data_IF_337611092355
#
_entry.id   IF_337611092355
#
_cell.length_a   1.000
_cell.length_b   1.000
_cell.length_c   1.000
_cell.angle_alpha   90.00
_cell.angle_beta   90.00
_cell.angle_gamma   90.00
#
_symmetry.space_group_name_H-M   'P 1'
#
loop_
_entity.id
_entity.type
_entity.pdbx_description
1 polymer ?
#
# COMPACT_ATOMS: atom_id res chain seq x y z
N UNK A 1 -15.25 34.90 -1.50
CA UNK A 1 -15.25 34.97 -2.89
C UNK A 1 -14.36 33.96 -3.06
N UNK A 2 -14.49 33.28 -3.86
CA UNK A 2 -13.30 32.08 -4.62
C UNK A 2 -12.39 32.76 -4.86
N UNK A 3 -12.67 33.98 -6.00
CA UNK A 3 -11.71 34.36 -6.64
C UNK A 3 -10.84 35.81 -5.92
N UNK A 4 -10.68 35.69 -4.45
CA UNK A 4 -9.95 36.79 -3.61
C UNK A 4 -8.85 35.43 -2.82
N UNK A 5 -9.31 34.14 -2.36
CA UNK A 5 -8.20 33.47 -1.73
C UNK A 5 -7.42 32.40 -2.34
N UNK A 6 -5.90 32.76 -1.99
CA UNK A 6 -5.30 32.27 -2.79
C UNK A 6 -5.28 30.90 -2.13
N UNK A 7 -5.00 29.69 -3.10
CA UNK A 7 -5.18 28.38 -2.32
C UNK A 7 -3.55 27.42 -2.83
N UNK A 8 -2.83 27.09 -2.30
CA UNK A 8 -1.54 26.63 -2.58
C UNK A 8 -1.56 25.47 -2.18
N UNK A 9 -0.72 24.63 -3.60
CA UNK A 9 -0.40 23.30 -3.47
C UNK A 9 0.73 22.80 -4.38
N UNK A 10 1.04 21.73 -4.42
CA UNK A 10 2.34 21.22 -5.12
C UNK A 10 1.54 20.65 -6.65
N UNK A 11 2.36 20.89 -7.47
CA UNK A 11 1.86 20.69 -8.98
C UNK A 11 1.00 19.78 -9.47
N UNK A 12 1.10 18.18 -8.76
CA UNK A 12 1.27 16.98 -8.65
C UNK A 12 -0.12 16.76 -8.59
N UNK A 13 -1.10 17.47 -7.52
CA UNK A 13 -2.00 17.01 -6.94
C UNK A 13 -3.36 17.13 -8.19
N UNK A 14 -2.74 18.04 -9.37
CA UNK A 14 -3.52 18.19 -10.40
C UNK A 14 -3.93 16.65 -11.21
N UNK A 15 -3.10 16.20 -11.31
CA UNK A 15 -3.05 14.57 -11.25
C UNK A 15 -4.04 13.79 -10.90
N UNK A 16 -3.42 14.03 -9.67
CA UNK A 16 -4.13 13.50 -8.33
C UNK A 16 -5.71 13.33 -8.47
N UNK A 17 -6.13 14.47 -8.48
CA UNK A 17 -7.67 15.25 -8.47
C UNK A 17 -8.41 14.92 -9.35
N UNK A 18 -7.31 15.03 -10.81
CA UNK A 18 -8.07 14.77 -12.29
C UNK A 18 -8.41 12.95 -12.09
N UNK A 19 -7.52 11.81 -12.11
CA UNK A 19 -7.51 10.83 -11.56
C UNK A 19 -8.86 10.00 -10.43
N UNK A 20 -8.74 10.57 -9.68
CA UNK A 20 -9.53 9.93 -8.52
C UNK A 20 -10.95 10.23 -8.51
N UNK A 21 -11.34 11.91 -9.52
CA UNK A 21 -12.37 12.47 -9.54
C UNK A 21 -13.04 11.53 -11.11
N UNK A 22 -12.33 11.41 -11.84
CA UNK A 22 -12.38 11.14 -12.96
C UNK A 22 -12.30 9.31 -13.83
N UNK A 23 -11.41 8.89 -13.37
CA UNK A 23 -10.76 7.76 -14.11
C UNK A 23 -11.23 6.82 -13.30
N UNK A 24 -10.80 6.96 -11.91
CA UNK A 24 -11.33 5.50 -11.12
C UNK A 24 -12.19 5.66 -9.75
N UNK A 25 -13.07 6.78 -9.72
CA UNK A 25 -14.02 7.16 -9.25
C UNK A 25 -15.26 6.30 -8.55
N UNK A 26 -15.52 5.35 -9.53
CA UNK A 26 -16.49 4.80 -9.18
C UNK A 26 -15.95 3.11 -7.94
N UNK A 27 -14.81 2.72 -8.56
CA UNK A 27 -14.30 1.92 -7.73
C UNK A 27 -13.80 2.22 -6.34
N UNK A 28 -12.91 3.52 -6.69
CA UNK A 28 -12.40 3.56 -5.48
C UNK A 28 -13.31 4.36 -4.41
N UNK A 29 -14.74 4.87 -4.83
CA UNK A 29 -15.79 5.32 -3.96
C UNK A 29 -16.48 3.86 -3.19
N UNK A 30 -16.35 3.16 -3.95
CA UNK A 30 -16.78 1.60 -3.60
C UNK A 30 -16.45 0.61 -2.73
N UNK A 31 -14.83 0.78 -2.82
CA UNK A 31 -13.93 0.67 -1.67
C UNK A 31 -13.62 1.12 -0.97
N UNK A 32 -13.89 2.54 -0.95
CA UNK A 32 -13.29 3.83 0.43
C UNK A 32 -14.67 3.28 1.16
N UNK A 33 -15.78 3.02 0.77
CA UNK A 33 -17.41 2.71 1.91
C UNK A 33 -17.27 1.60 2.41
N UNK A 34 -16.39 0.58 1.58
CA UNK A 34 -15.95 -0.58 2.73
C UNK A 34 -14.73 -0.40 3.54
N UNK A 35 -13.72 0.30 2.89
CA UNK A 35 -12.87 0.31 4.03
C UNK A 35 -13.04 1.20 5.34
N UNK A 36 -13.99 2.27 5.30
CA UNK A 36 -14.16 3.01 6.34
C UNK A 36 -15.67 2.46 7.32
N UNK A 37 -16.51 1.23 6.59
CA UNK A 37 -17.17 0.86 7.53
C UNK A 37 -18.37 1.46 6.94
N UNK A 38 -18.55 2.44 5.63
CA UNK A 38 -20.21 3.06 5.74
C UNK A 38 -21.67 2.10 5.22
N UNK A 39 -21.55 1.07 5.16
CA UNK A 39 -22.30 0.45 4.99
C UNK A 39 -23.06 -0.64 6.60
N UNK A 40 -22.02 -0.31 7.54
CA UNK A 40 -22.52 -0.85 8.28
C UNK A 40 -23.51 -0.18 9.27
N UNK A 41 -24.00 -0.98 10.36
CA UNK A 41 -24.94 0.26 11.30
C UNK A 41 -24.67 0.85 11.68
N UNK A 42 -25.45 2.09 12.22
CA UNK A 42 -24.85 2.88 13.00
C UNK A 42 -24.19 2.62 14.28
N UNK A 43 -25.07 1.89 14.82
CA UNK A 43 -24.52 1.52 16.46
C UNK A 43 -23.14 0.45 16.39
N UNK A 44 -22.96 -0.22 14.91
CA UNK A 44 -21.49 -0.43 14.92
C UNK A 44 -20.31 0.94 14.33
N UNK A 45 -20.53 1.64 14.34
CA UNK A 45 -19.95 2.64 13.58
C UNK A 45 -19.41 3.28 14.85
N UNK A 46 -17.78 2.76 15.72
CA UNK A 46 -17.47 3.85 16.50
C UNK A 46 -16.21 4.90 15.59
N UNK A 47 -15.66 4.70 14.99
CA UNK A 47 -13.97 5.37 14.10
C UNK A 47 -13.76 4.81 12.93
N UNK A 48 -13.22 5.64 11.94
CA UNK A 48 -12.67 4.90 10.80
C UNK A 48 -11.26 4.72 10.81
N UNK A 49 -10.57 4.15 12.11
CA UNK A 49 -9.63 3.33 12.32
C UNK A 49 -8.82 4.51 12.70
N UNK A 50 -8.51 5.85 11.54
CA UNK A 50 -7.73 6.37 12.23
C UNK A 50 -8.06 8.25 12.79
N UNK A 51 -9.38 7.97 12.44
CA UNK A 51 -9.99 9.46 13.32
C UNK A 51 -11.42 9.20 13.34
N UNK A 52 -11.86 9.93 13.41
CA UNK A 52 -13.50 9.91 14.25
C UNK A 52 -14.09 9.69 12.56
N UNK A 53 -15.67 8.96 12.63
CA UNK A 53 -16.82 9.39 11.89
C UNK A 53 -16.55 10.16 11.05
N UNK A 54 -17.24 10.85 9.87
CA UNK A 54 -17.22 11.79 8.89
C UNK A 54 -18.71 11.47 8.45
N UNK A 55 -19.46 11.88 9.19
CA UNK A 55 -20.81 11.60 8.72
C UNK A 55 -20.91 12.24 7.25
N UNK A 56 -21.15 11.97 7.03
CA UNK A 56 -22.35 11.99 5.36
C UNK A 56 -23.46 11.46 4.82
N UNK A 57 -24.24 12.32 4.95
CA UNK A 57 -25.68 12.86 4.58
C UNK A 57 -25.93 12.97 3.04
N UNK A 58 -27.38 12.36 2.72
CA UNK A 58 -28.00 13.39 1.70
C UNK A 58 -28.08 14.83 1.40
N UNK A 59 -27.42 15.54 2.12
CA UNK A 59 -27.68 16.87 2.69
C UNK A 59 -26.48 17.27 1.64
N UNK A 60 -25.46 17.06 2.00
CA UNK A 60 -24.15 17.15 1.74
C UNK A 60 -23.39 17.32 0.11
N UNK A 61 -22.87 17.78 -0.38
CA UNK A 61 -22.79 18.16 -1.59
C UNK A 61 -20.97 18.37 -1.76
N UNK A 62 -20.13 17.21 -2.63
CA UNK A 62 -18.78 17.11 -2.91
C UNK A 62 -18.66 18.44 -3.98
N UNK A 63 -17.66 19.30 -3.02
CA UNK A 63 -16.71 20.33 -3.50
C UNK A 63 -15.76 20.37 -3.74
N UNK A 64 -15.25 20.28 -4.73
CA UNK A 64 -13.90 20.28 -5.12
C UNK A 64 -13.32 21.91 -5.81
N UNK A 65 -12.74 22.48 -4.68
CA UNK A 65 -11.91 23.82 -5.33
C UNK A 65 -10.63 23.43 -5.48
N UNK A 66 -10.37 24.03 -7.08
CA UNK A 66 -8.64 23.95 -7.73
C UNK A 66 -7.92 24.83 -6.83
N UNK A 67 -6.59 24.20 -6.45
CA UNK A 67 -5.76 25.56 -6.36
C UNK A 67 -5.67 26.76 -7.25
N UNK A 68 -5.08 28.06 -6.79
CA UNK A 68 -4.71 29.14 -7.46
C UNK A 68 -3.49 29.18 -8.08
N UNK A 69 -2.25 28.48 -6.74
CA UNK A 69 -1.02 28.63 -7.14
C UNK A 69 -0.38 27.10 -6.64
N UNK A 70 0.38 26.64 -8.00
CA UNK A 70 0.89 25.90 -7.81
C UNK A 70 2.81 26.15 -7.89
N UNK A 71 3.29 24.89 -7.11
CA UNK A 71 4.31 25.04 -7.18
C UNK A 71 5.25 23.43 -7.14
N UNK A 72 6.60 23.54 -6.89
CA UNK A 72 6.90 22.49 -7.79
C UNK A 72 7.86 21.59 -6.14
N UNK A 73 9.20 22.09 -6.23
CA UNK A 73 9.66 22.14 -4.63
C UNK A 73 9.55 22.66 -3.44
N UNK A 74 9.45 23.87 -3.31
CA UNK A 74 9.00 24.81 -2.41
C UNK A 74 8.81 26.40 -2.40
N UNK A 75 8.17 26.54 -1.82
CA UNK A 75 7.49 28.21 -1.55
C UNK A 75 7.40 28.87 -0.16
N UNK A 76 7.84 30.04 0.05
CA UNK A 76 7.92 30.69 1.14
C UNK A 76 6.63 31.65 0.78
N UNK A 77 5.86 31.97 1.81
CA UNK A 77 4.73 33.31 1.93
C UNK A 77 4.77 33.61 3.28
N UNK A 78 4.98 34.71 3.13
CA UNK A 78 4.74 35.74 4.68
C UNK A 78 2.83 36.54 4.93
N UNK A 79 2.36 36.56 5.83
CA UNK A 79 1.47 36.81 6.20
C UNK A 79 1.54 37.27 7.40
N UNK A 80 1.26 38.57 7.85
CA UNK A 80 1.06 39.36 9.14
C UNK A 80 2.48 39.44 9.93
N UNK A 81 3.29 39.35 8.52
CA UNK A 81 5.16 39.15 9.40
C UNK A 81 5.07 37.66 9.96
N UNK A 82 4.39 36.85 9.52
CA UNK A 82 4.59 34.97 10.11
C UNK A 82 5.46 34.33 8.62
N UNK A 83 6.50 34.00 8.50
CA UNK A 83 6.93 33.60 7.70
C UNK A 83 6.59 31.74 7.62
N UNK A 84 5.89 31.45 6.37
CA UNK A 84 5.10 30.27 6.48
C UNK A 84 6.26 29.73 4.84
N UNK A 85 6.64 28.38 4.83
CA UNK A 85 7.36 27.63 4.33
C UNK A 85 6.74 26.18 4.02
N UNK A 86 6.20 26.12 2.71
CA UNK A 86 5.88 24.80 1.49
C UNK A 86 6.69 23.97 1.29
N UNK A 87 7.01 22.97 1.55
CA UNK A 87 8.25 22.22 0.61
C UNK A 87 7.53 21.16 0.81
N UNK A 88 8.15 20.18 -0.93
CA UNK A 88 7.51 19.04 -1.20
C UNK A 88 8.27 18.15 -0.57
N UNK A 89 7.52 16.96 -0.15
CA UNK A 89 7.87 16.18 0.97
C UNK A 89 6.93 14.80 0.29
N UNK A 90 7.70 14.24 -1.03
CA UNK A 90 6.58 12.82 -1.00
C UNK A 90 6.07 11.49 -0.02
N UNK A 91 5.52 11.07 -0.20
CA UNK A 91 5.30 10.25 1.28
C UNK A 91 3.98 9.20 0.67
N UNK A 92 2.84 10.17 1.95
CA UNK A 92 1.33 9.32 1.56
C UNK A 92 0.83 9.47 0.14
N UNK A 93 1.54 10.22 -0.70
CA UNK A 93 0.66 10.52 -1.82
C UNK A 93 2.40 11.24 -2.51
N UNK A 94 2.30 11.10 -4.22
CA UNK A 94 3.31 12.11 -4.62
C UNK A 94 3.40 13.52 -4.55
N UNK A 95 2.16 14.21 -4.56
CA UNK A 95 1.97 15.93 -4.16
C UNK A 95 2.03 16.23 -2.35
N UNK A 96 2.44 15.29 -2.05
CA UNK A 96 2.51 15.44 -0.50
C UNK A 96 3.76 16.93 -0.39
N UNK A 97 3.38 17.72 0.75
CA UNK A 97 4.30 19.05 1.36
C UNK A 97 3.82 18.95 2.83
N UNK A 98 4.86 19.90 3.40
CA UNK A 98 4.81 20.11 5.01
C UNK A 98 4.85 21.38 4.90
N UNK A 99 3.95 22.26 5.91
CA UNK A 99 4.17 23.98 6.40
C UNK A 99 4.85 23.51 7.32
N UNK A 100 5.69 24.17 7.21
CA UNK A 100 6.80 25.34 8.62
C UNK A 100 7.09 26.60 8.25
N UNK A 101 6.26 26.77 9.95
CA UNK A 101 6.36 28.16 10.38
C UNK A 101 7.55 28.32 11.79
N UNK A 102 8.69 28.82 11.23
CA UNK A 102 9.87 28.92 11.56
C UNK A 102 10.05 29.25 13.32
N UNK A 103 8.69 30.62 13.14
CA UNK A 103 8.62 31.31 14.12
C UNK A 103 7.84 30.68 15.55
N UNK A 104 7.33 29.91 15.10
CA UNK A 104 6.11 28.86 16.04
C UNK A 104 6.84 27.54 16.13
N UNK A 105 8.30 27.51 15.66
CA UNK A 105 8.99 26.08 15.40
C UNK A 105 7.63 24.76 14.93
N UNK A 106 6.99 25.13 14.31
CA UNK A 106 5.60 24.27 14.40
C UNK A 106 6.00 23.46 12.98
N UNK A 107 6.03 22.22 12.59
CA UNK A 107 5.55 21.39 11.44
C UNK A 107 4.55 20.67 11.19
N UNK A 108 3.56 20.94 9.88
CA UNK A 108 2.34 20.26 9.62
C UNK A 108 3.01 19.15 8.73
N UNK A 109 2.31 18.22 8.95
CA UNK A 109 3.02 17.36 7.66
C UNK A 109 1.95 16.63 7.24
N UNK A 110 0.72 16.64 7.09
CA UNK A 110 -0.51 15.82 6.74
C UNK A 110 -0.18 14.41 7.00
N UNK A 111 -0.24 13.52 6.15
CA UNK A 111 0.11 12.20 6.83
C UNK A 111 1.06 11.35 5.78
N UNK A 112 2.22 12.37 6.15
CA UNK A 112 3.41 12.01 6.16
C UNK A 112 3.80 11.23 7.60
N UNK A 113 2.97 11.80 8.40
CA UNK A 113 2.91 11.34 9.59
C UNK A 113 1.86 10.84 10.56
N UNK A 114 1.69 10.02 11.22
CA UNK A 114 0.14 9.61 12.19
C UNK A 114 1.15 8.50 13.35
N UNK A 115 -0.34 8.73 14.08
CA UNK A 115 0.37 7.43 15.41
C UNK A 115 -0.24 6.12 14.98
N UNK A 116 0.11 5.87 13.55
CA UNK A 116 -0.03 4.09 13.42
C UNK A 116 1.45 3.58 12.27
N UNK A 117 1.41 2.66 12.29
CA UNK A 117 1.94 2.02 11.21
C UNK A 117 1.44 2.80 9.46
N UNK A 118 2.49 3.15 9.18
CA UNK A 118 2.61 3.80 7.52
C UNK A 118 1.46 3.11 6.78
N UNK A 119 0.64 3.88 6.15
CA UNK A 119 -0.33 2.86 5.04
C UNK A 119 0.46 2.89 3.59
N UNK A 120 1.41 2.24 3.63
CA UNK A 120 1.99 2.32 2.30
C UNK A 120 0.96 1.62 1.32
N UNK A 121 0.36 1.36 1.73
CA UNK A 121 -0.64 0.75 0.45
C UNK A 121 -2.08 1.11 1.37
N UNK A 122 -3.07 1.82 0.56
CA UNK A 122 -4.41 1.52 1.17
C UNK A 122 -5.37 1.20 0.39
N UNK A 123 -6.13 -0.16 0.86
CA UNK A 123 -6.47 -1.68 0.60
C UNK A 123 -7.84 -0.95 -0.71
N UNK A 124 -8.58 0.09 -0.23
CA UNK A 124 -9.30 0.78 -1.35
C UNK A 124 -8.69 0.87 -2.61
N UNK A 125 -7.55 1.13 -2.91
CA UNK A 125 -6.81 1.67 -4.29
C UNK A 125 -5.90 2.70 -4.18
N UNK A 126 -4.53 2.45 -4.32
CA UNK A 126 -3.69 3.78 -4.51
C UNK A 126 -2.44 3.56 -5.62
N UNK A 127 -1.66 4.40 -5.72
CA UNK A 127 -0.61 4.35 -7.04
C UNK A 127 0.38 3.26 -5.69
N UNK A 128 1.65 3.47 -6.33
CA UNK A 128 2.76 2.79 -5.65
C UNK A 128 3.29 3.93 -4.68
N UNK A 129 3.04 3.73 -3.42
CA UNK A 129 3.89 5.00 -3.00
C UNK A 129 5.06 4.92 -2.76
N UNK A 130 5.96 5.54 -3.15
CA UNK A 130 7.77 5.22 -2.63
C UNK A 130 8.35 4.72 -1.34
N UNK A 131 8.44 3.67 -0.56
CA UNK A 131 8.85 3.99 0.43
C UNK A 131 9.91 4.81 1.03
N UNK A 132 11.29 4.73 0.33
CA UNK A 132 12.48 5.53 -0.10
C UNK A 132 12.29 7.14 -0.33
N UNK A 133 11.38 7.05 -1.02
CA UNK A 133 10.77 8.72 -0.75
C UNK A 133 10.29 9.50 0.34
N UNK A 134 9.96 8.38 0.61
CA UNK A 134 9.16 8.67 1.94
C UNK A 134 9.78 8.78 3.09
N UNK A 135 11.26 7.56 3.44
CA UNK A 135 12.06 7.96 4.57
C UNK A 135 12.73 9.10 3.99
N UNK A 136 13.57 9.52 2.99
CA UNK A 136 14.25 10.56 2.72
C UNK A 136 13.14 12.39 2.76
N UNK A 137 11.74 12.08 3.02
CA UNK A 137 10.90 13.64 3.12
C UNK A 137 10.44 13.23 4.73
N UNK A 138 11.00 12.38 5.31
CA UNK A 138 10.85 12.34 6.85
C UNK A 138 12.03 12.68 7.66
N UNK A 139 13.21 12.38 6.66
CA UNK A 139 15.17 12.63 7.02
C UNK A 139 14.85 14.52 6.75
N UNK A 140 14.29 14.99 6.05
CA UNK A 140 13.89 16.26 5.62
C UNK A 140 13.44 17.00 6.46
N UNK A 141 11.84 16.52 7.10
CA UNK A 141 11.25 17.00 7.88
C UNK A 141 11.91 16.99 9.68
N UNK A 142 12.74 16.15 9.53
CA UNK A 142 13.30 16.03 11.10
C UNK A 142 14.80 16.75 10.96
N UNK A 143 15.59 17.52 9.61
CA UNK A 143 16.26 18.36 9.72
C UNK A 143 15.59 19.37 9.94
N UNK A 144 14.36 20.00 10.42
CA UNK A 144 13.72 21.30 10.72
C UNK A 144 13.96 21.42 12.08
N UNK A 145 14.34 20.55 13.38
CA UNK A 145 14.29 20.61 14.44
C UNK A 145 13.09 20.76 15.31
N UNK A 146 11.97 20.63 14.79
CA UNK A 146 10.75 21.34 15.13
C UNK A 146 10.48 20.77 16.37
N UNK A 147 9.78 21.90 17.22
CA UNK A 147 9.34 21.54 18.54
C UNK A 147 8.03 20.98 18.81
N UNK A 148 7.44 21.38 17.74
CA UNK A 148 5.80 20.79 17.71
C UNK A 148 5.66 20.22 16.06
N UNK A 149 5.30 18.96 16.09
CA UNK A 149 4.52 18.20 15.07
C UNK A 149 3.59 18.21 14.88
N UNK A 150 2.51 18.43 13.76
CA UNK A 150 1.44 18.66 13.58
C UNK A 150 0.58 17.35 12.44
N UNK A 151 -0.04 16.55 12.75
CA UNK A 151 -0.50 15.24 11.69
C UNK A 151 -1.81 15.92 10.87
N UNK A 152 -1.89 15.57 9.78
CA UNK A 152 -3.56 15.83 9.40
C UNK A 152 -4.45 14.72 10.78
N UNK A 153 -4.08 13.28 10.88
CA UNK A 153 -4.58 12.53 11.97
C UNK A 153 -3.84 12.26 12.93
N UNK A 154 -4.95 11.72 14.05
CA UNK A 154 -3.84 11.65 15.43
C UNK A 154 -3.55 13.17 16.30
N UNK A 155 -3.43 13.28 17.67
CA UNK A 155 -2.84 14.47 18.41
C UNK A 155 -1.37 14.74 17.94
N UNK A 156 -1.36 15.90 17.99
CA UNK A 156 -0.12 17.11 17.63
C UNK A 156 1.10 16.16 18.84
N UNK A 157 2.42 16.30 18.52
CA UNK A 157 3.40 15.99 19.46
C UNK A 157 4.30 16.92 19.45
N UNK A 158 4.63 17.67 20.58
CA UNK A 158 5.00 18.89 21.31
C UNK A 158 6.75 17.89 22.07
N UNK A 159 7.64 18.83 22.12
CA UNK A 159 9.29 18.88 22.77
C UNK A 159 9.72 18.08 21.92
N UNK A 160 10.94 18.47 21.35
CA UNK A 160 12.09 18.31 20.27
C UNK A 160 12.54 17.28 20.14
N UNK A 161 12.68 16.35 21.60
CA UNK A 161 13.04 15.03 21.54
C UNK A 161 11.78 14.19 21.24
N UNK A 162 10.91 14.51 21.24
CA UNK A 162 9.43 13.69 21.21
C UNK A 162 9.50 13.22 19.95
N UNK A 163 9.47 14.59 19.29
CA UNK A 163 9.40 15.06 17.58
C UNK A 163 10.62 14.30 16.89
N UNK A 164 11.86 14.47 17.38
CA UNK A 164 12.93 13.69 16.65
C UNK A 164 12.47 12.33 17.14
N UNK A 165 12.00 11.82 18.55
CA UNK A 165 12.12 10.45 18.33
C UNK A 165 10.70 9.77 17.80
N UNK A 166 9.58 10.59 17.44
CA UNK A 166 8.63 9.69 16.75
C UNK A 166 8.49 9.62 15.34
N UNK A 167 9.75 10.73 14.70
CA UNK A 167 9.89 10.80 13.25
C UNK A 167 11.09 10.00 13.07
N UNK A 168 12.25 9.44 13.69
CA UNK A 168 13.03 8.50 14.00
C UNK A 168 12.36 7.21 13.57
N UNK A 169 11.17 6.81 14.71
CA UNK A 169 11.23 5.67 14.48
C UNK A 169 10.49 5.37 13.59
N UNK A 170 9.40 6.41 13.05
CA UNK A 170 8.38 5.97 12.27
C UNK A 170 8.94 5.88 10.63
N UNK A 171 10.51 6.77 10.37
CA UNK A 171 11.37 6.71 9.09
C UNK A 171 12.00 5.16 9.09
N UNK A 172 12.65 4.28 10.53
CA UNK A 172 13.47 3.85 10.59
C UNK A 172 12.57 2.46 10.51
N UNK A 173 10.89 2.61 10.76
CA UNK A 173 9.89 1.47 10.67
C UNK A 173 10.24 1.43 8.60
N UNK A 174 9.69 2.55 8.41
CA UNK A 174 9.58 2.46 7.05
C UNK A 174 10.64 2.06 6.14
N UNK A 175 12.01 2.25 6.34
CA UNK A 175 13.42 1.41 5.44
C UNK A 175 13.74 0.29 6.21
N UNK A 176 13.20 -0.13 7.21
CA UNK A 176 13.57 -1.31 7.91
C UNK A 176 12.82 -2.77 7.13
N UNK A 177 10.94 -2.48 6.96
CA UNK A 177 10.41 -3.29 6.18
C UNK A 177 10.83 -2.90 5.07
N UNK A 178 11.06 -2.31 4.06
CA UNK A 178 11.59 -2.00 2.80
C UNK A 178 12.67 -2.79 2.76
N UNK A 179 14.23 -2.46 3.38
CA UNK A 179 15.36 -3.23 3.17
C UNK A 179 14.70 -4.52 3.20
N UNK A 180 14.25 -5.63 3.93
CA UNK A 180 13.77 -6.62 4.39
C UNK A 180 12.83 -7.31 3.12
N UNK A 181 12.20 -6.34 2.57
CA UNK A 181 11.05 -6.79 1.63
C UNK A 181 12.23 -7.31 0.63
N UNK A 182 13.10 -6.01 0.18
CA UNK A 182 14.33 -5.97 -1.07
C UNK A 182 15.30 -7.27 -0.79
N UNK A 183 15.69 -7.58 0.51
CA UNK A 183 16.32 -8.53 0.82
C UNK A 183 15.90 -9.82 0.23
N UNK A 184 15.02 -9.83 0.72
CA UNK A 184 14.11 -11.42 0.25
C UNK A 184 13.47 -11.46 -1.20
N UNK A 185 13.23 -10.46 -1.57
CA UNK A 185 13.00 -10.40 -2.86
C UNK A 185 14.32 -10.53 -3.92
N UNK A 186 15.33 -10.61 -3.64
CA UNK A 186 16.70 -10.98 -4.01
C UNK A 186 17.19 -12.42 -3.58
N UNK A 187 16.37 -12.93 -3.00
CA UNK A 187 16.69 -14.38 -3.00
C UNK A 187 15.23 -15.44 -3.64
N UNK A 188 14.64 -14.67 -3.98
CA UNK A 188 13.75 -14.87 -5.01
C UNK A 188 12.32 -15.59 -4.35
N UNK A 189 12.33 -14.83 -3.05
CA UNK A 189 10.85 -15.60 -2.64
C UNK A 189 10.04 -14.85 -2.94
N UNK A 190 8.67 -15.31 -2.81
CA UNK A 190 6.74 -15.11 -3.17
C UNK A 190 6.81 -13.67 -2.22
N UNK A 191 5.93 -12.62 -2.69
CA UNK A 191 5.06 -11.66 -1.56
C UNK A 191 4.38 -12.29 -0.13
N UNK A 192 3.71 -13.62 -0.54
CA UNK A 192 3.37 -14.34 0.27
C UNK A 192 4.54 -15.17 1.37
N UNK A 193 5.46 -15.73 1.06
CA UNK A 193 6.60 -15.99 1.55
C UNK A 193 7.37 -14.75 2.25
N UNK A 194 7.95 -13.92 2.13
CA UNK A 194 8.49 -12.51 2.61
C UNK A 194 6.76 -12.00 3.58
N UNK A 195 6.12 -11.89 3.77
CA UNK A 195 4.87 -11.58 4.49
C UNK A 195 5.44 -12.12 5.61
N UNK A 196 5.61 -13.64 6.10
CA UNK A 196 5.63 -14.61 6.49
C UNK A 196 6.80 -14.15 7.82
N UNK A 197 8.57 -13.36 6.91
CA UNK A 197 9.43 -13.50 7.49
C UNK A 197 9.54 -12.05 8.10
N UNK A 198 9.01 -11.02 7.19
CA UNK A 198 8.70 -9.72 7.38
C UNK A 198 8.59 -9.03 9.37
N UNK A 199 9.67 -8.69 9.96
CA UNK A 199 8.17 -8.01 10.96
C UNK A 199 9.65 -7.21 11.52
N UNK A 200 9.07 -6.46 11.83
CA UNK A 200 9.99 -5.01 13.17
C UNK A 200 10.40 -5.83 13.80
N UNK A 201 11.86 -5.43 14.28
CA UNK A 201 12.48 -5.47 15.21
C UNK A 201 11.79 -5.07 17.00
N UNK A 202 12.26 -5.81 18.10
CA UNK A 202 11.56 -5.62 19.29
C UNK A 202 10.96 -3.70 19.53
N UNK A 203 12.41 -2.70 19.22
CA UNK A 203 12.18 -1.22 19.83
C UNK A 203 11.32 -0.91 18.81
N UNK A 204 11.45 -1.15 17.80
CA UNK A 204 10.50 -0.67 16.34
C UNK A 204 8.76 -1.12 16.81
N UNK A 205 8.51 -2.36 17.18
CA UNK A 205 7.45 -3.23 17.23
C UNK A 205 6.49 -2.69 18.58
N UNK A 206 7.83 -2.27 19.19
CA UNK A 206 6.99 -1.67 21.10
C UNK A 206 6.66 0.10 20.79
N UNK A 207 7.37 0.33 19.88
CA UNK A 207 6.85 1.42 19.15
C UNK A 207 5.53 2.29 19.21
N UNK A 208 4.83 3.37 20.53
CA UNK A 208 3.76 3.39 19.77
C UNK A 208 3.14 4.05 18.41
N UNK A 209 4.40 4.68 17.98
CA UNK A 209 4.15 5.02 16.15
C UNK A 209 3.49 4.32 15.32
N UNK A 210 4.35 3.18 15.52
CA UNK A 210 4.50 2.01 14.59
C UNK A 210 3.10 0.52 15.05
N UNK A 211 2.05 0.99 15.58
CA UNK A 211 1.33 0.12 15.91
C UNK A 211 0.33 -0.32 14.76
N UNK A 212 0.23 -1.83 14.42
CA UNK A 212 -0.79 -1.45 12.88
C UNK A 212 -2.35 -1.56 13.23
N UNK A 213 -2.81 -0.57 13.24
CA UNK A 213 -4.44 0.29 13.57
C UNK A 213 -4.66 0.79 12.48
N UNK A 214 -4.02 0.96 11.21
CA UNK A 214 -4.39 1.70 10.34
C UNK A 214 -3.29 0.75 9.09
N UNK A 215 -2.19 0.97 8.77
CA UNK A 215 -1.44 0.19 8.07
C UNK A 215 -0.92 -1.04 8.45
N UNK A 216 -0.73 -1.90 7.58
CA UNK A 216 0.25 -2.97 7.96
C UNK A 216 1.44 -3.61 7.04
N UNK A 217 2.57 -4.45 7.71
CA UNK A 217 3.73 -4.68 7.34
C UNK A 217 3.35 -6.00 6.08
N UNK A 218 2.14 -6.51 5.98
CA UNK A 218 1.78 -7.08 5.26
C UNK A 218 1.57 -6.36 3.88
N UNK A 219 0.37 -5.48 3.73
CA UNK A 219 0.16 -4.68 2.87
C UNK A 219 1.84 -3.96 2.18
N UNK A 220 2.27 -3.55 3.26
CA UNK A 220 3.58 -3.01 2.69
C UNK A 220 4.33 -3.82 2.01
N UNK A 221 4.85 -5.10 2.66
CA UNK A 221 5.28 -5.71 1.71
C UNK A 221 5.15 -6.03 0.18
N UNK A 222 3.36 -6.56 0.16
CA UNK A 222 3.15 -6.69 -1.09
C UNK A 222 3.17 -5.57 -2.35
N UNK A 223 2.84 -3.97 -1.51
CA UNK A 223 2.98 -3.28 -2.52
C UNK A 223 3.96 -2.61 -3.02
N UNK A 224 5.47 -3.00 -1.93
CA UNK A 224 7.04 -2.60 -2.13
C UNK A 224 7.10 -4.10 -3.30
N UNK A 225 6.81 -5.15 -3.28
CA UNK A 225 6.89 -6.58 -4.10
C UNK A 225 6.65 -5.50 -5.51
N UNK A 226 5.13 -5.24 -5.38
CA UNK A 226 4.67 -4.93 -6.62
C UNK A 226 4.90 -3.87 -7.62
N UNK A 227 5.56 -2.71 -6.48
CA UNK A 227 6.02 -1.63 -7.07
C UNK A 227 7.71 -1.59 -7.69
N UNK A 228 8.62 -2.90 -7.41
CA UNK A 228 9.93 -2.93 -7.96
C UNK A 228 9.37 -4.00 -8.94
N UNK A 229 9.14 -4.96 -8.70
CA UNK A 229 9.00 -5.97 -9.79
C UNK A 229 7.43 -6.09 -10.70
N UNK A 230 6.65 -5.65 -10.00
CA UNK A 230 5.29 -5.87 -10.93
C UNK A 230 4.57 -7.03 -10.38
N UNK A 231 3.44 -7.26 -10.21
CA UNK A 231 2.07 -8.50 -9.96
C UNK A 231 3.03 -9.53 -10.01
N UNK A 232 3.66 -9.97 -11.04
CA UNK A 232 4.46 -11.79 -11.55
C UNK A 232 4.94 -11.88 -10.66
N UNK A 233 4.65 -13.31 -9.62
CA UNK A 233 5.31 -13.70 -8.69
C UNK A 233 6.63 -14.19 -9.12
N UNK A 234 6.84 -14.66 -10.09
CA UNK A 234 7.70 -15.52 -11.10
C UNK A 234 7.39 -17.17 -11.02
N UNK A 235 6.66 -17.73 -10.37
CA UNK A 235 6.22 -18.60 -11.15
C UNK A 235 5.23 -18.79 -12.55
N UNK A 236 5.18 -19.78 -12.95
CA UNK A 236 4.74 -20.07 -14.19
C UNK A 236 2.98 -19.87 -13.99
N UNK A 237 2.09 -20.86 -13.03
CA UNK A 237 1.21 -20.92 -12.89
C UNK A 237 0.51 -19.83 -12.35
N UNK A 238 0.99 -18.53 -12.07
CA UNK A 238 0.19 -17.09 -12.08
C UNK A 238 0.03 -16.73 -12.99
N UNK A 239 0.96 -16.64 -14.04
CA UNK A 239 0.36 -15.69 -15.09
C UNK A 239 -0.94 -15.69 -16.42
N UNK A 240 -1.42 -17.19 -15.89
CA UNK A 240 -2.98 -17.17 -16.55
C UNK A 240 -3.42 -18.33 -14.91
N UNK A 241 -4.04 -17.64 -13.83
CA UNK A 241 -4.32 -18.75 -13.30
C UNK A 241 -5.80 -18.81 -13.52
N UNK A 242 -6.27 -20.27 -13.49
CA UNK A 242 -7.84 -20.20 -13.24
C UNK A 242 -8.84 -19.48 -13.14
N UNK A 243 -9.89 -19.11 -13.19
CA UNK A 243 -10.80 -18.35 -11.98
C UNK A 243 -11.25 -18.97 -10.95
N UNK A 244 -11.69 -18.12 -10.46
CA UNK A 244 -11.81 -19.25 -8.66
C UNK A 244 -13.27 -20.13 -9.10
N UNK A 245 -14.48 -19.70 -9.86
CA UNK A 245 -15.38 -20.65 -10.52
C UNK A 245 -14.35 -22.38 -11.18
N UNK A 246 -13.69 -21.67 -12.45
CA UNK A 246 -13.07 -22.84 -12.77
C UNK A 246 -12.59 -24.00 -11.74
N UNK A 247 -11.65 -23.18 -11.04
CA UNK A 247 -10.87 -23.83 -10.32
C UNK A 247 -12.05 -25.03 -8.97
N UNK A 248 -12.86 -24.23 -8.49
CA UNK A 248 -13.92 -24.65 -7.89
C UNK A 248 -14.59 -25.70 -9.14
N UNK A 249 -15.23 -25.67 -9.98
CA UNK A 249 -15.40 -26.63 -10.53
C UNK A 249 -14.93 -28.18 -10.47
N UNK A 250 -13.52 -28.05 -10.91
CA UNK A 250 -12.35 -28.62 -10.79
C UNK A 250 -12.07 -29.45 -9.17
N UNK A 251 -11.92 -29.17 -8.40
CA UNK A 251 -11.68 -29.22 -7.33
C UNK A 251 -13.15 -30.45 -6.59
N UNK A 252 -14.02 -29.88 -7.61
CA UNK A 252 -15.47 -30.62 -7.27
C UNK A 252 -15.41 -31.96 -7.65
N UNK A 253 -15.04 -31.91 -8.55
CA UNK A 253 -15.14 -33.40 -9.63
C UNK A 253 -13.85 -33.90 -8.75
N UNK A 254 -12.96 -33.36 -8.64
CA UNK A 254 -11.83 -33.97 -8.01
C UNK A 254 -12.19 -34.95 -6.52
N UNK A 255 -12.91 -34.31 -5.96
CA UNK A 255 -13.44 -34.42 -4.28
C UNK A 255 -14.63 -35.82 -5.10
N UNK A 256 -15.40 -35.69 -5.59
CA UNK A 256 -16.48 -36.55 -5.95
C UNK A 256 -15.75 -38.02 -7.25
N UNK A 257 -14.46 -37.47 -7.53
CA UNK A 257 -13.79 -38.79 -7.85
C UNK A 257 -12.92 -39.42 -6.32
N UNK A 258 -12.64 -38.83 -5.85
CA UNK A 258 -11.57 -39.17 -4.84
C UNK A 258 -10.49 -39.57 -5.15
N UNK A 259 -9.92 -38.46 -6.05
CA UNK A 259 -8.84 -38.92 -6.77
C UNK A 259 -7.68 -37.56 -5.80
N UNK A 260 -6.21 -38.65 -5.76
CA UNK A 260 -5.20 -37.94 -5.36
C UNK A 260 -4.63 -36.64 -6.26
N UNK A 261 -3.79 -35.59 -5.93
CA UNK A 261 -3.23 -34.53 -6.47
C UNK A 261 -2.80 -35.22 -7.60
N UNK A 262 -1.64 -35.80 -7.07
CA UNK A 262 -0.89 -36.64 -8.10
C UNK A 262 -1.62 -37.23 -9.63
N UNK A 263 -2.65 -37.84 -8.99
CA UNK A 263 -3.08 -38.56 -10.20
C UNK A 263 -4.21 -37.81 -10.84
N UNK A 264 -4.69 -36.38 -10.54
CA UNK A 264 -5.45 -35.43 -11.33
C UNK A 264 -4.47 -34.47 -11.90
N UNK A 265 -3.18 -34.34 -11.56
CA UNK A 265 -1.71 -33.65 -11.94
C UNK A 265 -1.39 -34.22 -13.06
N UNK A 266 -1.29 -35.51 -13.64
CA UNK A 266 -0.91 -36.31 -14.81
C UNK A 266 -2.22 -36.71 -15.49
N UNK A 267 -3.46 -37.01 -15.14
CA UNK A 267 -4.79 -36.73 -15.91
C UNK A 267 -5.54 -35.48 -16.49
N UNK A 268 -4.81 -34.18 -16.03
CA UNK A 268 -4.80 -33.19 -16.46
C UNK A 268 -4.26 -32.89 -17.11
N UNK A 269 -2.65 -32.90 -17.52
CA UNK A 269 -1.45 -32.59 -18.16
C UNK A 269 -1.75 -33.50 -19.66
N UNK A 270 -1.92 -35.31 -19.29
CA UNK A 270 -2.67 -35.78 -20.68
C UNK A 270 -3.93 -35.19 -21.45
N UNK A 271 -4.31 -34.38 -20.68
CA UNK A 271 -6.17 -33.81 -21.13
C UNK A 271 -5.59 -32.92 -21.55
N UNK A 272 -4.23 -31.98 -21.63
CA UNK A 272 -3.78 -30.66 -22.24
C UNK A 272 -4.57 -29.46 -21.07
N UNK A 273 -4.81 -29.81 -20.22
CA UNK A 273 -5.56 -28.96 -19.09
C UNK A 273 -4.02 -28.14 -18.70
N UNK A 274 -3.14 -27.75 -19.74
CA UNK A 274 -1.84 -27.32 -18.85
C UNK A 274 -1.77 -26.26 -17.98
N UNK A 275 -2.79 -25.20 -17.54
CA UNK A 275 -2.69 -24.48 -16.54
C UNK A 275 -3.33 -25.08 -14.77
N UNK A 276 -3.85 -25.98 -15.03
CA UNK A 276 -4.52 -26.85 -14.20
C UNK A 276 -3.53 -27.70 -13.27
N UNK A 277 -3.11 -28.75 -14.37
CA UNK A 277 -1.73 -29.16 -13.82
C UNK A 277 -0.10 -28.71 -13.57
N UNK A 278 -0.34 -27.31 -13.76
CA UNK A 278 0.85 -26.69 -13.48
C UNK A 278 0.13 -26.13 -11.61
N UNK A 279 -1.28 -25.52 -11.46
CA UNK A 279 -1.58 -25.32 -10.17
C UNK A 279 -1.52 -26.46 -9.26
N UNK A 280 -1.89 -27.54 -10.22
CA UNK A 280 -1.18 -28.22 -8.87
C UNK A 280 -0.09 -29.45 -8.74
N UNK A 281 0.62 -29.09 -9.39
CA UNK A 281 2.22 -29.54 -9.56
C UNK A 281 2.88 -28.70 -8.18
N UNK A 282 2.55 -27.82 -8.59
CA UNK A 282 2.91 -26.34 -7.64
C UNK A 282 2.56 -26.88 -5.93
N UNK A 283 1.12 -27.32 -5.79
CA UNK A 283 0.47 -27.76 -4.67
C UNK A 283 1.60 -28.92 -3.96
N UNK A 284 1.69 -29.86 -4.98
CA UNK A 284 2.61 -31.06 -4.60
C UNK A 284 4.29 -30.52 -4.33
N UNK A 285 4.62 -29.85 -4.84
CA UNK A 285 6.12 -29.31 -4.87
C UNK A 285 6.01 -28.54 -3.54
N UNK A 286 5.01 -27.80 -3.03
CA UNK A 286 4.59 -27.25 -1.46
C UNK A 286 4.54 -28.30 -0.44
N UNK A 287 4.11 -29.26 -0.93
CA UNK A 287 4.51 -30.41 -0.15
C UNK A 287 5.41 -31.52 0.15
N UNK A 288 6.10 -31.38 -0.75
CA UNK A 288 7.30 -31.62 -1.02
C UNK A 288 8.33 -31.44 -2.01
N UNK A 289 9.64 -30.34 -1.60
CA UNK A 289 9.89 -30.09 -2.41
C UNK A 289 11.16 -31.11 -3.50
N UNK A 290 11.55 -32.36 -2.92
CA UNK A 290 12.02 -33.14 -3.60
C UNK A 290 11.12 -34.25 -5.13
N UNK A 291 9.65 -33.70 -4.41
CA UNK A 291 8.85 -34.79 -5.59
C UNK A 291 9.09 -34.05 -6.86
N UNK A 292 9.79 -35.06 -7.66
CA UNK A 292 10.67 -35.32 -9.02
C UNK A 292 9.24 -35.21 -10.00
N UNK A 293 8.27 -36.50 -10.12
CA UNK A 293 7.27 -36.40 -10.21
C UNK A 293 6.44 -34.99 -10.77
N UNK A 294 6.03 -34.40 -9.80
CA UNK A 294 5.47 -33.20 -9.72
C UNK A 294 6.17 -32.16 -10.54
N UNK A 295 7.60 -31.96 -10.33
CA UNK A 295 8.57 -31.48 -11.12
C UNK A 295 8.80 -31.26 -12.51
N UNK A 296 8.41 -32.86 -13.31
CA UNK A 296 8.21 -32.94 -14.70
C UNK A 296 6.86 -32.51 -15.09
N UNK A 297 5.72 -32.83 -14.12
CA UNK A 297 4.60 -32.58 -14.60
C UNK A 297 4.69 -30.98 -14.77
N UNK A 298 5.14 -29.90 -13.94
CA UNK A 298 5.31 -28.78 -14.04
C UNK A 298 6.42 -28.51 -15.24
N UNK A 299 7.34 -28.59 -15.38
CA UNK A 299 8.45 -28.63 -16.83
C UNK A 299 7.28 -28.83 -18.07
N UNK A 300 6.99 -30.07 -18.17
CA UNK A 300 6.06 -30.59 -19.36
C UNK A 300 4.72 -29.19 -19.81
N UNK A 301 4.02 -28.89 -18.92
CA UNK A 301 2.77 -28.52 -18.74
C UNK A 301 3.13 -26.34 -18.82
N UNK A 302 4.50 -26.18 -18.65
CA UNK A 302 4.88 -24.68 -18.41
C UNK A 302 5.40 -24.77 -20.11
N UNK A 303 5.69 -25.29 -21.01
CA UNK A 303 5.75 -25.19 -22.20
C UNK A 303 4.40 -24.38 -23.25
N UNK A 304 3.42 -25.28 -22.92
CA UNK A 304 2.35 -24.84 -23.93
C UNK A 304 1.66 -23.67 -23.63
N UNK A 305 1.68 -23.68 -21.44
CA UNK A 305 1.14 -22.27 -21.25
C UNK A 305 1.89 -20.95 -21.80
N UNK A 306 3.11 -21.34 -22.21
CA UNK A 306 4.53 -19.85 -22.32
C UNK A 306 3.66 -19.39 -23.90
N UNK A 307 3.79 -20.20 -24.50
CA UNK A 307 3.53 -20.24 -25.94
C UNK A 307 2.45 -19.46 -26.56
N UNK A 308 1.49 -19.88 -25.27
CA UNK A 308 -0.36 -19.02 -26.16
C UNK A 308 -0.60 -17.88 -25.55
N UNK A 309 0.85 -17.17 -25.39
CA UNK A 309 0.67 -15.43 -25.22
C UNK A 309 1.64 -14.50 -26.25
N UNK A 310 2.38 -15.66 -27.54
CA UNK A 310 2.98 -15.03 -28.54
C UNK A 310 2.36 -15.10 -29.66
N UNK A 311 1.32 -15.93 -29.76
CA UNK A 311 -0.34 -15.28 -31.09
C UNK A 311 -1.15 -14.45 -30.24
#
# INVERSE_FOLDING_TARGET
NENETEIYAQENIIYNLDNIATTIRPIIFQRSARQFGIPLPEEEIVHQGIGGFLEINDQETLGLVRPTILFDDSLTIEIDNLKIVLAHVPGETDDHLYVWIPEKQAVMVGDNFYRSFANLYAIRGTKFRNPMEWVDSLDRIRLLNAEHLVPSHSRPISGKENVEKALTDYRDGIQFVHDQTIRYINKGLTPDEIVQKVKLPKHLAESPYLQPFYGSISSYVRSTFSGYIGWFSGNISDLHPLTVAERAQKLEVMAQRQTKISDEAEIALNNGEYQWALELADMLIALDSNNSQAKNIKAEAADPVSYTHLT
#
